data_IF_747856419823
#
_entry.id   IF_747856419823
#
_cell.length_a   1.000
_cell.length_b   1.000
_cell.length_c   1.000
_cell.angle_alpha   90.00
_cell.angle_beta   90.00
_cell.angle_gamma   90.00
#
_symmetry.space_group_name_H-M   'P 1'
#
loop_
_entity.id
_entity.type
_entity.pdbx_description
1 polymer ?
#
# COMPACT_ATOMS: atom_id res chain seq x y z
N UNK A 1 38.17 35.71 -72.29
CA UNK A 1 36.46 34.76 -71.62
C UNK A 1 36.83 33.86 -70.90
N UNK A 2 37.10 34.40 -69.48
CA UNK A 2 37.05 33.81 -68.12
C UNK A 2 35.95 33.46 -67.11
N UNK A 3 35.59 31.96 -67.42
CA UNK A 3 34.44 31.80 -66.58
C UNK A 3 34.85 32.02 -64.91
N UNK A 4 34.24 32.66 -64.34
CA UNK A 4 34.51 32.45 -62.71
C UNK A 4 33.44 30.95 -61.90
N UNK A 5 34.50 30.18 -61.79
CA UNK A 5 33.88 29.30 -60.97
C UNK A 5 33.13 29.60 -59.57
N UNK A 6 32.20 29.78 -59.26
CA UNK A 6 31.54 29.86 -58.29
C UNK A 6 31.47 28.71 -56.83
N UNK A 7 32.17 28.61 -56.03
CA UNK A 7 32.02 27.73 -54.78
C UNK A 7 31.02 27.54 -54.21
N UNK A 8 29.81 26.94 -53.95
CA UNK A 8 28.85 26.74 -53.11
C UNK A 8 29.00 26.09 -52.38
N UNK A 9 29.46 26.65 -51.01
CA UNK A 9 29.78 26.26 -49.68
C UNK A 9 28.93 25.51 -49.58
N UNK A 10 28.28 24.49 -48.70
CA UNK A 10 27.07 24.14 -48.40
C UNK A 10 27.52 23.65 -46.75
N UNK A 11 26.69 24.98 -46.31
CA UNK A 11 26.78 24.37 -44.52
C UNK A 11 25.73 23.49 -44.28
N UNK A 12 26.36 22.25 -43.90
CA UNK A 12 25.99 21.37 -43.17
C UNK A 12 25.36 21.89 -41.84
N UNK A 13 24.74 22.35 -41.44
CA UNK A 13 24.22 22.40 -39.71
C UNK A 13 24.09 21.44 -39.38
N UNK A 14 24.58 20.75 -38.59
CA UNK A 14 24.09 19.42 -37.86
C UNK A 14 23.18 20.25 -36.28
N UNK A 15 22.44 20.32 -36.80
CA UNK A 15 21.24 20.22 -35.20
C UNK A 15 21.48 18.79 -34.40
N UNK A 16 22.06 19.70 -33.39
CA UNK A 16 22.61 18.58 -32.03
C UNK A 16 21.12 18.48 -31.60
N UNK A 17 19.84 18.08 -32.00
CA UNK A 17 19.27 17.79 -30.88
C UNK A 17 19.26 16.86 -29.69
N UNK A 18 19.32 18.14 -28.57
CA UNK A 18 19.88 17.03 -27.20
C UNK A 18 18.64 16.57 -26.54
N UNK A 19 18.57 15.46 -26.85
CA UNK A 19 17.97 14.56 -26.04
C UNK A 19 17.96 15.14 -24.56
N UNK A 20 17.06 15.94 -23.51
CA UNK A 20 17.11 15.94 -22.44
C UNK A 20 16.70 14.72 -21.58
N UNK A 21 17.52 13.92 -21.66
CA UNK A 21 17.18 12.63 -20.80
C UNK A 21 16.60 13.40 -19.48
N UNK A 22 15.23 13.38 -19.42
CA UNK A 22 14.85 13.67 -17.77
C UNK A 22 15.23 12.51 -17.08
N UNK A 23 16.30 12.90 -16.11
CA UNK A 23 16.79 12.70 -15.09
C UNK A 23 15.84 12.24 -13.83
N UNK A 24 15.68 11.24 -13.06
CA UNK A 24 15.07 11.39 -12.01
C UNK A 24 15.23 12.57 -10.75
N UNK A 25 14.75 13.78 -10.59
CA UNK A 25 15.03 14.35 -9.02
C UNK A 25 14.90 13.97 -8.18
N UNK A 26 15.13 12.64 -7.68
CA UNK A 26 15.16 11.92 -6.38
C UNK A 26 16.21 12.09 -5.89
N UNK A 27 15.40 13.08 -4.40
CA UNK A 27 16.85 13.38 -3.24
C UNK A 27 16.99 12.82 -2.31
N UNK A 28 17.20 11.26 -2.72
CA UNK A 28 17.30 9.87 -1.90
C UNK A 28 16.65 10.05 -0.18
N UNK A 29 15.78 11.15 -0.45
CA UNK A 29 15.38 11.14 1.26
C UNK A 29 13.90 11.71 1.49
N UNK A 30 13.05 11.72 2.00
CA UNK A 30 11.71 12.17 2.76
C UNK A 30 11.62 13.28 2.91
N UNK A 31 10.93 14.00 1.92
CA UNK A 31 11.05 15.44 2.39
C UNK A 31 9.54 16.25 2.25
N UNK A 32 9.04 16.47 3.52
CA UNK A 32 8.23 16.90 4.41
C UNK A 32 8.13 18.11 5.02
N UNK A 33 7.05 19.13 5.17
CA UNK A 33 6.82 19.91 5.87
C UNK A 33 6.03 19.89 6.87
N UNK A 34 6.67 20.88 7.94
CA UNK A 34 5.68 20.89 9.21
C UNK A 34 4.35 21.63 8.74
N UNK A 35 3.21 21.32 9.64
CA UNK A 35 2.14 21.73 9.03
C UNK A 35 0.86 21.39 7.39
N UNK A 36 2.18 19.85 6.93
CA UNK A 36 1.45 19.39 5.64
C UNK A 36 0.45 18.62 6.28
N UNK A 37 -0.78 18.45 5.14
CA UNK A 37 -1.66 18.18 5.67
C UNK A 37 -1.81 16.73 4.01
N UNK A 38 -2.34 15.47 4.04
CA UNK A 38 -2.68 14.88 3.04
C UNK A 38 -3.73 14.08 3.63
N UNK A 39 -4.60 13.49 2.64
CA UNK A 39 -5.68 12.84 2.72
C UNK A 39 -4.94 11.69 1.73
N UNK A 40 -5.44 10.61 2.79
CA UNK A 40 -5.21 9.21 1.92
C UNK A 40 -6.28 8.64 1.88
N UNK A 41 -6.82 7.90 0.47
CA UNK A 41 -7.75 7.31 0.29
C UNK A 41 -7.67 5.65 -0.20
N UNK A 42 -7.93 4.85 0.47
CA UNK A 42 -7.93 3.57 0.12
C UNK A 42 -8.92 2.84 -0.31
N UNK A 43 -8.76 1.79 -1.08
CA UNK A 43 -9.71 0.65 -1.10
C UNK A 43 -9.10 -0.78 -1.67
N UNK A 44 -9.54 -1.55 -1.23
CA UNK A 44 -9.29 -2.72 -1.11
C UNK A 44 -10.29 -3.88 -1.63
N UNK A 45 -10.59 -4.63 -2.25
CA UNK A 45 -11.53 -5.58 -2.62
C UNK A 45 -10.74 -7.27 -2.85
N UNK A 46 -11.51 -8.23 -2.04
CA UNK A 46 -11.18 -9.52 -2.50
C UNK A 46 -12.03 -10.50 -2.21
N UNK A 47 -11.46 -11.29 -3.10
CA UNK A 47 -12.36 -12.71 -3.20
C UNK A 47 -11.28 -13.35 -2.77
N UNK A 48 -11.86 -14.29 -2.00
CA UNK A 48 -11.32 -15.79 -1.63
C UNK A 48 -12.32 -16.90 -1.37
N UNK A 49 -12.09 -18.08 -2.35
CA UNK A 49 -12.58 -19.07 -2.69
C UNK A 49 -11.88 -20.45 -2.27
N UNK A 50 -12.44 -21.40 -1.13
CA UNK A 50 -12.24 -21.97 -0.16
C UNK A 50 -12.89 -23.52 -0.49
N UNK A 51 -12.37 -24.58 -0.85
CA UNK A 51 -13.08 -25.48 -1.06
C UNK A 51 -13.06 -26.52 0.61
N UNK A 52 -14.13 -26.57 1.29
CA UNK A 52 -14.48 -27.38 2.32
C UNK A 52 -15.32 -28.63 2.01
N UNK A 53 -14.74 -30.15 2.54
CA UNK A 53 -15.98 -31.30 2.25
C UNK A 53 -16.31 -30.85 0.80
N UNK A 54 -16.00 -31.11 -0.16
CA UNK A 54 -16.22 -30.82 -1.85
C UNK A 54 -17.33 -29.99 -1.88
N UNK A 55 -17.46 -29.14 -0.96
CA UNK A 55 -18.46 -27.35 -1.39
C UNK A 55 -17.59 -26.34 -1.56
N UNK A 56 -17.82 -25.53 -2.34
CA UNK A 56 -16.74 -24.20 -2.61
C UNK A 56 -17.50 -23.42 -1.85
N UNK A 57 -16.80 -22.31 -1.30
CA UNK A 57 -17.17 -21.51 -0.54
C UNK A 57 -16.79 -20.14 -0.61
N UNK A 58 -16.90 -19.32 -1.55
CA UNK A 58 -16.89 -17.91 -2.18
C UNK A 58 -16.90 -16.97 -0.38
N UNK A 59 -15.96 -16.12 -0.19
CA UNK A 59 -15.62 -14.91 0.83
C UNK A 59 -15.92 -13.55 0.15
N UNK A 60 -16.16 -12.76 -0.21
CA UNK A 60 -15.91 -11.74 -0.53
C UNK A 60 -15.82 -10.21 0.77
N UNK A 61 -14.95 -9.33 -0.18
CA UNK A 61 -14.84 -8.01 0.88
C UNK A 61 -14.43 -7.22 0.41
N UNK A 62 -14.93 -5.85 0.39
CA UNK A 62 -14.82 -4.49 -0.01
C UNK A 62 -14.85 -3.57 1.12
N UNK A 63 -13.28 -2.91 0.99
CA UNK A 63 -13.46 -2.25 1.93
C UNK A 63 -12.89 -0.52 1.56
N UNK A 64 -13.47 0.66 2.03
CA UNK A 64 -12.86 1.69 1.79
C UNK A 64 -12.68 2.77 2.64
N UNK A 65 -11.30 3.43 2.99
CA UNK A 65 -10.76 3.96 4.23
C UNK A 65 -10.48 5.18 3.74
N UNK A 66 -10.76 6.28 4.58
CA UNK A 66 -9.88 7.61 4.37
C UNK A 66 -9.32 8.02 5.60
N UNK A 67 -7.68 8.31 5.25
CA UNK A 67 -7.08 8.80 6.49
C UNK A 67 -6.93 10.30 6.17
N UNK A 68 -6.86 10.72 7.48
CA UNK A 68 -5.82 12.36 7.35
C UNK A 68 -4.76 12.32 7.73
N UNK A 69 -3.65 12.69 7.33
CA UNK A 69 -1.93 12.52 7.95
C UNK A 69 -1.79 13.74 7.89
N UNK A 70 -0.96 14.39 9.17
CA UNK A 70 -0.62 15.67 9.18
C UNK A 70 1.01 15.40 9.49
N UNK A 71 1.78 16.28 9.15
CA UNK A 71 3.26 16.21 9.81
C UNK A 71 3.24 17.33 10.63
N UNK A 72 3.34 17.06 11.94
CA UNK A 72 3.32 17.96 13.40
C UNK A 72 4.83 18.43 13.74
N UNK A 73 5.70 17.55 13.51
CA UNK A 73 7.08 17.95 13.79
C UNK A 73 8.02 17.33 12.95
N UNK A 74 9.03 18.37 12.96
CA UNK A 74 10.77 17.71 11.87
C UNK A 74 11.52 18.28 13.19
N UNK A 75 12.04 17.19 13.50
CA UNK A 75 13.22 17.41 14.45
C UNK A 75 14.55 16.54 13.90
N UNK A 76 15.56 16.59 13.73
CA UNK A 76 16.83 16.19 13.18
C UNK A 76 16.56 15.74 11.81
N UNK A 77 16.49 14.54 11.79
CA UNK A 77 16.28 13.63 10.55
C UNK A 77 14.79 12.90 10.69
N UNK A 78 14.00 12.88 11.20
CA UNK A 78 13.05 12.51 12.05
C UNK A 78 11.68 13.37 11.58
N UNK A 79 10.54 13.01 11.26
CA UNK A 79 9.28 13.60 10.79
C UNK A 79 8.03 12.84 12.45
N UNK A 80 7.89 13.92 13.32
CA UNK A 80 5.89 13.34 13.84
C UNK A 80 5.30 13.27 12.86
N UNK A 81 4.26 12.36 12.85
CA UNK A 81 3.11 12.79 12.12
C UNK A 81 2.28 12.06 12.80
N UNK A 82 1.15 12.66 12.59
CA UNK A 82 -0.57 12.04 13.05
C UNK A 82 -1.33 11.38 11.83
N UNK A 83 -1.50 10.50 11.80
CA UNK A 83 -3.04 9.75 11.31
C UNK A 83 -4.18 9.23 11.98
N UNK A 84 -5.32 10.07 11.23
CA UNK A 84 -6.85 9.69 11.65
C UNK A 84 -7.61 8.85 10.51
N UNK A 85 -7.56 7.85 10.68
CA UNK A 85 -8.93 7.31 10.21
C UNK A 85 -10.03 7.81 10.29
N UNK A 86 -10.66 8.75 9.25
CA UNK A 86 -11.80 9.81 9.21
C UNK A 86 -13.19 8.79 8.69
N UNK A 87 -13.36 8.06 7.69
CA UNK A 87 -14.03 7.13 7.46
C UNK A 87 -13.82 5.83 7.08
N UNK A 88 -14.44 5.06 7.21
CA UNK A 88 -14.27 3.24 7.28
C UNK A 88 -15.95 2.84 6.76
N UNK A 89 -16.01 2.39 5.27
CA UNK A 89 -16.98 1.66 4.67
C UNK A 89 -16.29 0.28 4.82
N UNK A 90 -16.89 -0.62 4.94
CA UNK A 90 -16.72 -1.95 4.65
C UNK A 90 -18.36 -2.65 4.23
N UNK A 91 -17.95 -4.22 3.21
CA UNK A 91 -18.97 -4.83 2.70
C UNK A 91 -18.91 -6.22 2.11
N UNK A 92 -19.07 -7.20 2.28
CA UNK A 92 -18.95 -9.06 1.67
C UNK A 92 -20.27 -9.28 2.45
N UNK A 93 -19.58 -10.90 2.22
CA UNK A 93 -20.60 -11.90 1.75
C UNK A 93 -19.01 -12.99 2.81
N UNK A 94 -19.75 -13.49 3.85
CA UNK A 94 -18.64 -14.80 4.40
C UNK A 94 -19.78 -15.69 5.07
N UNK A 95 -19.47 -16.89 4.44
CA UNK A 95 -20.33 -18.70 4.91
C UNK A 95 -21.94 -18.23 4.13
N UNK A 96 -21.61 -17.39 3.42
CA UNK A 96 -23.62 -17.29 2.58
C UNK A 96 -24.52 -16.03 3.52
N UNK A 97 -23.50 -15.12 4.49
CA UNK A 97 -23.81 -14.21 5.34
C UNK A 97 -23.61 -13.01 4.66
N UNK A 98 -23.73 -11.66 4.42
CA UNK A 98 -23.73 -10.80 4.04
C UNK A 98 -23.42 -9.77 5.18
N UNK A 99 -22.27 -9.12 5.10
CA UNK A 99 -22.23 -8.06 5.89
C UNK A 99 -22.21 -6.79 5.40
N UNK A 100 -22.30 -5.46 6.16
CA UNK A 100 -22.03 -3.90 5.83
C UNK A 100 -21.66 -2.87 7.31
N UNK A 101 -21.05 -2.43 6.67
CA UNK A 101 -20.56 -1.27 8.10
C UNK A 101 -20.34 0.26 7.45
N UNK A 102 -21.07 1.19 7.63
CA UNK A 102 -20.19 2.66 6.88
C UNK A 102 -20.76 3.78 8.21
N UNK A 103 -19.00 3.82 8.39
CA UNK A 103 -18.99 5.16 9.72
C UNK A 103 -19.99 6.31 9.70
N UNK A 104 -19.81 6.65 8.20
CA UNK A 104 -21.35 8.08 8.02
C UNK A 104 -22.38 7.81 8.38
N UNK A 105 -23.46 6.66 8.78
CA UNK A 105 -24.20 5.75 9.30
C UNK A 105 -24.64 5.71 10.54
N UNK A 106 -25.72 6.19 11.27
CA UNK A 106 -25.72 5.90 12.44
C UNK A 106 -26.25 4.56 13.21
N UNK A 107 -27.10 4.37 11.96
CA UNK A 107 -27.35 2.69 12.26
C UNK A 107 -26.60 1.77 12.69
N UNK A 108 -25.38 1.86 11.33
CA UNK A 108 -24.84 1.10 11.49
C UNK A 108 -23.92 1.14 12.45
N UNK A 109 -24.03 2.01 13.35
CA UNK A 109 -22.57 2.89 14.45
C UNK A 109 -23.26 1.71 15.70
N UNK A 110 -24.41 1.31 15.82
CA UNK A 110 -25.06 0.67 16.48
C UNK A 110 -24.99 -0.79 16.66
N UNK A 111 -24.75 -1.26 15.28
CA UNK A 111 -24.79 -2.95 15.17
C UNK A 111 -23.38 -3.33 16.04
N UNK A 112 -23.08 -4.70 16.24
CA UNK A 112 -22.32 -5.09 17.04
C UNK A 112 -20.66 -5.18 16.35
N UNK A 113 -21.44 -4.88 15.47
CA UNK A 113 -20.23 -5.11 14.23
C UNK A 113 -19.46 -3.08 14.13
N UNK A 114 -20.59 -2.78 14.50
CA UNK A 114 -19.94 -1.11 14.68
C UNK A 114 -20.32 -0.59 16.00
N UNK A 115 -19.93 -1.06 16.58
CA UNK A 115 -19.62 -1.54 18.40
C UNK A 115 -17.76 -1.00 18.57
N UNK A 116 -17.96 -2.09 18.22
CA UNK A 116 -16.33 -2.45 17.62
C UNK A 116 -15.53 -1.41 16.70
N UNK A 117 -15.97 -1.40 15.30
CA UNK A 117 -15.33 -0.23 14.14
C UNK A 117 -15.17 0.75 14.74
N UNK A 118 -16.53 1.59 15.24
CA UNK A 118 -16.47 2.79 15.96
C UNK A 118 -15.38 3.39 16.90
N UNK A 119 -14.93 2.26 17.55
CA UNK A 119 -13.42 2.65 18.39
C UNK A 119 -12.30 3.37 17.49
N UNK A 120 -12.30 2.99 16.52
CA UNK A 120 -10.72 3.23 15.42
C UNK A 120 -10.89 4.48 14.35
N UNK A 121 -12.37 4.57 14.67
CA UNK A 121 -12.79 6.09 13.71
C UNK A 121 -12.83 7.32 14.72
N UNK A 122 -12.02 8.29 14.18
CA UNK A 122 -12.05 9.50 14.36
C UNK A 122 -10.71 9.65 15.77
N UNK A 123 -10.13 8.17 15.68
CA UNK A 123 -8.78 7.93 16.62
C UNK A 123 -7.74 8.29 16.13
N UNK A 124 -6.81 9.73 16.34
CA UNK A 124 -5.27 9.78 15.92
C UNK A 124 -4.06 9.08 16.58
N UNK A 125 -3.75 8.61 15.55
CA UNK A 125 -2.32 7.95 16.13
C UNK A 125 -1.05 8.68 15.96
N UNK A 126 -0.11 8.87 16.73
CA UNK A 126 1.20 9.63 16.44
C UNK A 126 2.45 8.38 16.67
N UNK A 127 2.90 8.75 15.14
CA UNK A 127 3.87 8.12 14.80
C UNK A 127 5.17 8.68 14.52
N UNK A 128 6.44 8.28 14.23
CA UNK A 128 7.97 8.81 13.81
C UNK A 128 8.00 7.95 12.61
N UNK A 129 8.21 8.92 11.31
CA UNK A 129 9.07 8.15 10.22
C UNK A 129 10.62 8.99 10.13
N UNK A 130 11.61 8.13 9.69
CA UNK A 130 13.17 8.81 9.87
C UNK A 130 12.50 9.10 8.15
N UNK A 131 13.89 10.55 7.77
CA UNK A 131 14.46 11.22 6.38
C UNK A 131 14.41 9.36 5.39
N UNK A 132 14.52 8.31 5.84
CA UNK A 132 14.87 7.36 4.80
C UNK A 132 13.46 7.03 4.46
N UNK A 133 12.11 7.44 4.94
CA UNK A 133 11.05 6.71 4.77
C UNK A 133 10.45 5.73 5.87
N UNK A 134 11.55 5.23 6.61
CA UNK A 134 11.31 4.05 7.51
C UNK A 134 10.29 4.69 8.44
N UNK A 135 8.88 3.72 9.37
CA UNK A 135 8.91 4.09 10.57
C UNK A 135 9.70 3.51 11.78
N UNK A 136 9.67 4.36 12.74
CA UNK A 136 10.31 4.32 13.68
C UNK A 136 9.16 4.15 14.74
N UNK A 137 8.85 4.90 16.11
CA UNK A 137 7.71 4.38 17.04
C UNK A 137 7.06 4.69 17.00
N UNK A 138 5.77 4.27 17.27
CA UNK A 138 4.32 3.93 17.13
C UNK A 138 3.87 4.59 18.69
N UNK A 139 3.07 5.44 18.70
CA UNK A 139 2.72 5.77 20.34
C UNK A 139 1.02 4.85 20.05
N UNK A 140 1.50 3.93 21.18
CA UNK A 140 0.72 2.82 21.34
C UNK A 140 -0.42 4.16 22.23
N UNK A 141 -1.75 4.02 21.60
CA UNK A 141 -2.88 3.88 22.61
C UNK A 141 -3.59 2.74 22.96
N UNK A 142 -3.56 2.72 24.40
CA UNK A 142 -3.60 1.05 25.29
C UNK A 142 -4.92 0.90 25.51
N UNK A 143 -6.09 2.17 25.13
CA UNK A 143 -7.84 2.07 25.27
C UNK A 143 -7.81 1.55 23.83
N UNK A 144 -7.83 1.96 23.00
CA UNK A 144 -7.57 1.37 21.18
C UNK A 144 -7.41 -0.69 21.43
N UNK A 145 -6.34 -0.23 21.62
CA UNK A 145 -5.54 -1.87 21.84
C UNK A 145 -6.55 -3.08 22.74
N UNK A 146 -6.82 -2.56 23.92
CA UNK A 146 -7.90 -3.33 25.07
C UNK A 146 -9.10 -3.29 24.13
N UNK A 147 -9.91 -2.49 23.39
CA UNK A 147 -10.92 -2.96 23.00
C UNK A 147 -11.14 -3.37 21.23
N UNK A 148 -10.22 -3.78 21.01
CA UNK A 148 -10.03 -4.52 19.61
C UNK A 148 -9.65 -5.70 20.13
N UNK A 149 -8.88 -6.56 21.10
CA UNK A 149 -8.34 -7.21 21.61
C UNK A 149 -9.42 -8.55 21.93
N UNK A 150 -8.66 -9.83 20.93
CA UNK A 150 -9.67 -11.04 20.63
C UNK A 150 -10.81 -10.96 20.13
N UNK A 151 -11.42 -9.76 18.98
CA UNK A 151 -12.28 -10.16 17.87
C UNK A 151 -11.93 -10.31 16.73
N UNK A 152 -12.38 -11.64 16.61
CA UNK A 152 -12.10 -12.23 15.07
C UNK A 152 -12.22 -11.21 13.67
N UNK A 153 -13.06 -10.33 14.18
CA UNK A 153 -13.52 -9.81 12.83
C UNK A 153 -12.51 -8.67 12.93
N UNK A 154 -12.18 -8.17 13.55
CA UNK A 154 -11.13 -6.65 13.82
C UNK A 154 -9.44 -7.56 13.36
N UNK A 155 -8.96 -9.00 13.63
CA UNK A 155 -8.57 -9.77 13.35
C UNK A 155 -8.38 -9.34 11.83
N UNK A 156 -9.70 -10.23 11.10
CA UNK A 156 -9.89 -10.16 9.92
C UNK A 156 -9.54 -8.80 9.42
N UNK A 157 -10.21 -7.85 9.32
CA UNK A 157 -10.06 -6.43 8.99
C UNK A 157 -8.69 -5.97 8.83
N UNK A 158 -7.46 -6.50 10.06
CA UNK A 158 -6.45 -6.05 10.05
C UNK A 158 -5.43 -6.94 8.92
N UNK A 159 -5.62 -8.06 8.85
CA UNK A 159 -5.27 -9.27 7.68
C UNK A 159 -5.40 -9.39 6.53
N UNK A 160 -7.25 -8.49 6.27
CA UNK A 160 -7.51 -7.85 5.17
C UNK A 160 -6.57 -6.58 4.28
N UNK A 161 -6.48 -5.55 5.42
CA UNK A 161 -5.80 -4.46 5.14
C UNK A 161 -4.96 -3.98 4.23
N UNK A 162 -4.36 -6.04 4.18
CA UNK A 162 -2.70 -6.05 3.09
C UNK A 162 -1.25 -5.58 3.80
N UNK A 163 -1.65 -5.23 5.13
CA UNK A 163 -0.63 -5.05 5.91
C UNK A 163 -0.99 -5.47 7.49
N UNK A 164 -0.46 -7.13 7.07
CA UNK A 164 0.27 -7.78 8.53
C UNK A 164 0.58 -6.39 9.83
N UNK A 165 0.77 -6.32 11.07
CA UNK A 165 0.90 -5.60 11.86
C UNK A 165 1.37 -4.46 11.87
N UNK A 166 0.61 -3.80 10.79
CA UNK A 166 0.83 -2.70 10.28
C UNK A 166 0.98 -1.17 10.91
N UNK A 167 1.32 -1.22 12.35
CA UNK A 167 0.59 -0.42 13.77
C UNK A 167 1.08 1.47 13.08
N UNK A 168 1.17 1.70 11.52
CA UNK A 168 1.37 3.04 11.03
C UNK A 168 -0.55 3.09 10.49
N UNK A 169 -1.46 1.93 10.14
CA UNK A 169 -2.21 2.35 9.40
C UNK A 169 -2.21 2.83 8.72
N UNK A 170 -1.62 2.05 7.24
CA UNK A 170 -1.40 2.32 5.95
C UNK A 170 -0.49 3.81 5.74
N UNK A 171 -0.27 4.52 6.84
CA UNK A 171 0.94 5.84 6.21
C UNK A 171 1.87 5.39 6.06
N UNK A 172 2.97 4.06 6.33
CA UNK A 172 3.60 3.90 5.80
C UNK A 172 4.07 3.29 4.11
N UNK A 173 3.13 3.17 3.79
CA UNK A 173 2.44 2.56 2.54
C UNK A 173 2.91 3.93 1.44
N UNK A 174 2.53 5.00 2.01
CA UNK A 174 2.41 6.60 0.54
C UNK A 174 3.87 6.81 1.38
N UNK A 175 4.98 6.34 1.71
CA UNK A 175 6.51 6.86 1.50
C UNK A 175 7.68 5.73 0.75
N UNK A 176 8.09 6.72 -0.26
CA UNK A 176 8.57 5.47 -0.92
C UNK A 176 9.79 6.39 -1.48
N UNK A 177 11.21 6.07 -0.77
CA UNK A 177 12.40 6.59 -1.55
C UNK A 177 12.79 6.28 -2.83
N UNK A 178 13.07 6.99 -3.58
CA UNK A 178 13.52 6.43 -4.76
C UNK A 178 15.12 6.36 -5.09
N UNK A 179 15.60 5.67 -5.31
CA UNK A 179 17.49 5.13 -5.55
C UNK A 179 17.54 6.37 -6.70
N UNK A 180 18.40 7.47 -6.21
CA UNK A 180 19.01 9.04 -6.80
C UNK A 180 19.88 8.06 -8.18
N UNK A 181 19.72 9.13 -9.44
CA UNK A 181 20.47 9.04 -10.41
C UNK A 181 19.53 7.97 -11.58
N UNK A 182 18.55 7.28 -11.06
CA UNK A 182 17.89 6.21 -11.81
C UNK A 182 17.30 6.99 -13.17
N UNK A 183 16.91 6.51 -14.19
CA UNK A 183 16.07 6.72 -15.61
C UNK A 183 15.02 5.90 -15.55
N UNK A 184 14.34 5.90 -17.02
CA UNK A 184 13.38 5.38 -18.08
C UNK A 184 13.53 4.43 -18.15
N UNK A 185 13.04 2.82 -17.76
CA UNK A 185 13.94 1.24 -18.19
C UNK A 185 14.62 0.78 -17.35
N UNK A 186 15.51 1.61 -15.84
CA UNK A 186 16.12 1.09 -14.67
C UNK A 186 14.92 0.16 -13.90
N UNK A 187 15.62 -0.99 -13.22
CA UNK A 187 14.95 -1.13 -12.04
C UNK A 187 15.49 -1.33 -10.86
N UNK A 188 15.01 -1.87 -9.53
CA UNK A 188 15.69 -2.88 -8.60
C UNK A 188 14.88 -3.22 -7.69
N UNK A 189 15.32 -4.25 -7.02
CA UNK A 189 14.18 -4.86 -5.87
C UNK A 189 14.48 -4.53 -4.37
N UNK A 190 13.35 -5.19 -3.68
CA UNK A 190 13.39 -5.14 -2.77
C UNK A 190 12.80 -6.47 -1.97
N UNK A 191 13.29 -6.46 -0.66
CA UNK A 191 12.51 -7.87 0.24
C UNK A 191 12.19 -7.21 1.54
N UNK A 192 11.29 -8.02 1.75
CA UNK A 192 10.55 -7.66 3.44
C UNK A 192 10.42 -9.32 3.65
N UNK A 193 10.85 -9.37 5.47
CA UNK A 193 10.10 -10.69 5.67
C UNK A 193 9.79 -10.10 7.60
N UNK A 194 8.68 -10.53 7.45
CA UNK A 194 7.69 -10.37 8.91
C UNK A 194 6.83 -11.06 9.54
N UNK A 195 6.77 -12.39 10.42
CA UNK A 195 5.54 -12.78 10.41
C UNK A 195 5.13 -13.88 9.84
N UNK A 196 6.01 -14.66 9.03
CA UNK A 196 5.66 -15.72 8.49
C UNK A 196 5.37 -15.23 7.03
N UNK A 197 5.13 -13.70 6.80
CA UNK A 197 5.04 -13.63 5.25
C UNK A 197 6.75 -13.02 4.57
N UNK A 198 6.87 -13.31 3.69
CA UNK A 198 8.00 -12.81 2.57
C UNK A 198 7.64 -12.20 1.48
N UNK A 199 7.63 -11.17 1.46
CA UNK A 199 7.18 -10.31 0.21
C UNK A 199 8.70 -9.89 -0.91
N UNK A 200 8.94 -10.73 -1.99
CA UNK A 200 9.53 -9.58 -2.89
C UNK A 200 9.16 -9.09 -4.28
N UNK A 201 9.58 -7.33 -4.05
CA UNK A 201 8.94 -7.05 -4.97
C UNK A 201 10.28 -6.35 -6.26
N UNK A 202 9.86 -5.98 -7.12
CA UNK A 202 10.96 -5.45 -8.49
C UNK A 202 10.01 -4.12 -9.33
N UNK A 203 10.74 -3.25 -9.23
CA UNK A 203 10.67 -2.01 -9.67
C UNK A 203 10.91 -1.64 -10.44
N UNK A 204 10.26 -0.88 -11.83
CA UNK A 204 10.69 -0.68 -12.62
C UNK A 204 10.04 0.69 -13.19
N UNK A 205 11.05 1.75 -13.55
CA UNK A 205 10.36 2.73 -13.66
C UNK A 205 10.03 2.94 -15.77
N UNK A 206 8.49 3.21 -15.47
CA UNK A 206 8.09 3.08 -16.56
C UNK A 206 7.76 4.49 -17.27
N UNK A 207 7.95 5.64 -16.72
CA UNK A 207 8.02 7.13 -16.56
C UNK A 207 8.31 8.26 -15.80
N UNK A 208 8.84 9.33 -16.33
CA UNK A 208 9.59 10.24 -15.37
C UNK A 208 8.87 11.80 -16.07
N UNK A 209 7.75 12.42 -15.56
CA UNK A 209 7.49 13.89 -15.85
C UNK A 209 7.25 15.02 -14.70
N UNK A 210 8.41 15.75 -15.07
CA UNK A 210 8.85 16.66 -14.26
C UNK A 210 9.63 15.62 -12.67
N UNK A 211 8.44 16.01 -11.15
CA UNK A 211 8.83 15.32 -9.97
C UNK A 211 7.77 14.13 -9.94
N UNK A 212 7.13 14.11 -11.01
CA UNK A 212 6.23 12.53 -11.22
C UNK A 212 6.96 11.38 -11.80
N UNK A 213 7.22 9.85 -10.73
CA UNK A 213 8.13 9.08 -11.15
C UNK A 213 6.73 7.70 -11.20
N UNK A 214 6.66 7.18 -12.77
CA UNK A 214 5.35 5.94 -12.38
C UNK A 214 6.33 4.92 -12.69
N UNK A 215 6.07 4.02 -11.67
CA UNK A 215 6.97 2.47 -11.90
C UNK A 215 6.38 1.19 -12.10
N UNK A 216 6.12 0.57 -12.51
CA UNK A 216 5.90 -0.93 -12.62
C UNK A 216 5.98 -1.83 -11.50
N UNK A 217 5.50 -2.37 -10.79
CA UNK A 217 5.77 -3.17 -9.80
C UNK A 217 5.29 -4.33 -10.08
N UNK A 218 5.90 -5.84 -9.71
CA UNK A 218 5.76 -7.23 -9.96
C UNK A 218 6.80 -7.52 -8.27
N UNK A 219 5.69 -8.56 -8.05
CA UNK A 219 6.73 -9.39 -7.05
C UNK A 219 5.72 -10.57 -6.94
N UNK A 220 6.45 -11.19 -5.41
CA UNK A 220 5.81 -12.82 -4.95
C UNK A 220 5.76 -12.22 -3.39
N UNK A 221 4.69 -13.02 -2.72
CA UNK A 221 4.47 -13.16 -1.56
C UNK A 221 4.52 -14.69 -0.93
N UNK A 222 5.12 -14.88 0.04
CA UNK A 222 4.48 -16.21 0.32
C UNK A 222 4.39 -16.09 1.93
N UNK A 223 3.50 -17.05 1.85
CA UNK A 223 2.95 -16.66 3.97
C UNK A 223 3.05 -17.81 4.44
N UNK A 224 3.58 -17.79 5.35
CA UNK A 224 3.58 -19.09 6.31
C UNK A 224 3.00 -18.93 7.72
N UNK A 225 1.74 -18.67 8.08
CA UNK A 225 1.31 -17.81 8.72
C UNK A 225 0.11 -19.28 10.15
N UNK A 226 1.05 -19.51 11.30
CA UNK A 226 0.08 -20.06 12.27
C UNK A 226 -1.33 -18.97 13.20
N UNK A 227 -1.95 -19.59 13.03
CA UNK A 227 -2.96 -19.04 14.00
C UNK A 227 -4.11 -19.50 14.43
N UNK A 228 -4.28 -19.17 16.19
CA UNK A 228 -5.35 -19.74 16.61
C UNK A 228 -7.04 -19.47 16.52
N UNK A 229 -7.88 -19.96 16.31
CA UNK A 229 -9.33 -20.05 16.24
C UNK A 229 -10.24 -20.73 17.24
N UNK A 230 -10.68 -20.56 18.06
CA UNK A 230 -11.28 -20.85 18.87
C UNK A 230 -10.97 -22.60 19.35
N UNK A 231 -9.58 -22.09 19.66
CA UNK A 231 -8.13 -23.68 20.47
C UNK A 231 -8.16 -24.31 19.07
N UNK A 232 -8.24 -23.77 18.02
CA UNK A 232 -7.75 -24.65 16.70
C UNK A 232 -6.69 -24.06 16.04
N UNK A 233 -5.54 -24.72 16.56
CA UNK A 233 -4.67 -24.31 15.39
C UNK A 233 -4.61 -24.91 13.67
N UNK A 234 -4.91 -23.50 13.12
CA UNK A 234 -5.00 -23.00 11.61
C UNK A 234 -3.38 -22.76 11.12
N UNK A 235 -2.81 -23.58 10.08
CA UNK A 235 -1.27 -22.83 9.36
C UNK A 235 -2.19 -22.83 7.96
N UNK A 236 -1.95 -20.89 8.04
CA UNK A 236 -2.26 -20.89 6.32
C UNK A 236 -0.98 -20.81 5.79
N UNK A 237 -0.95 -21.49 4.72
CA UNK A 237 0.37 -21.31 3.20
C UNK A 237 -0.47 -20.52 1.98
N UNK A 238 0.17 -19.71 1.80
CA UNK A 238 -0.40 -19.16 0.77
C UNK A 238 0.75 -18.33 -0.27
N UNK A 239 0.97 -18.97 -1.59
CA UNK A 239 1.86 -18.30 -2.81
C UNK A 239 1.05 -17.36 -3.64
N UNK A 240 1.81 -16.02 -3.60
CA UNK A 240 0.76 -14.87 -3.80
C UNK A 240 2.02 -14.21 -5.19
N UNK A 241 1.24 -13.69 -6.14
CA UNK A 241 1.86 -12.94 -7.58
C UNK A 241 1.58 -11.20 -7.21
N UNK A 242 1.98 -10.52 -7.43
CA UNK A 242 1.80 -9.22 -7.28
C UNK A 242 2.02 -8.42 -8.40
N UNK A 243 1.37 -7.63 -9.18
CA UNK A 243 1.33 -7.10 -10.35
C UNK A 243 0.50 -5.51 -9.88
N UNK A 244 1.36 -4.60 -10.21
CA UNK A 244 0.47 -3.11 -10.23
C UNK A 244 1.29 -1.98 -10.80
N UNK A 245 1.01 -0.86 -10.11
CA UNK A 245 1.85 0.31 -10.57
C UNK A 245 1.86 1.80 -9.47
N UNK A 246 2.80 2.22 -9.13
CA UNK A 246 2.96 3.61 -8.53
C UNK A 246 3.21 4.74 -8.99
N UNK A 247 2.52 5.73 -8.68
CA UNK A 247 2.98 7.25 -8.90
C UNK A 247 3.85 7.52 -7.97
N UNK A 248 5.07 8.63 -7.55
CA UNK A 248 5.81 8.85 -6.51
C UNK A 248 6.34 10.41 -7.14
N UNK A 249 6.14 11.49 -5.71
CA UNK A 249 6.66 12.13 -6.34
C UNK A 249 8.14 12.35 -5.88
N UNK A 250 9.10 11.96 -6.61
CA UNK A 250 10.22 11.88 -6.48
C UNK A 250 11.01 12.96 -5.81
N UNK A 251 10.52 14.28 -5.89
CA UNK A 251 11.20 15.25 -4.80
C UNK A 251 10.97 15.15 -2.93
N UNK A 252 9.65 14.68 -3.08
CA UNK A 252 9.47 14.24 -1.45
C UNK A 252 9.44 12.79 -0.92
N UNK A 253 9.43 11.86 -2.04
CA UNK A 253 9.06 10.64 -1.73
C UNK A 253 8.19 10.35 -1.72
N UNK A 254 6.46 10.93 -1.30
CA UNK A 254 5.36 10.63 -1.45
C UNK A 254 5.08 10.46 -2.66
N UNK A 255 3.96 8.45 -1.98
CA UNK A 255 3.39 7.95 -3.24
C UNK A 255 2.07 8.76 -3.60
N UNK A 256 2.22 9.18 -4.68
CA UNK A 256 0.47 9.80 -4.81
C UNK A 256 -0.62 8.75 -5.58
N UNK A 257 -0.43 7.98 -5.41
CA UNK A 257 -0.77 7.05 -6.53
C UNK A 257 -0.55 5.54 -6.54
N UNK A 258 -1.24 4.42 -5.92
CA UNK A 258 -1.00 3.05 -5.81
C UNK A 258 -1.56 2.17 -6.30
N UNK A 259 -1.52 1.20 -7.66
CA UNK A 259 -2.75 0.33 -7.81
C UNK A 259 -2.25 -0.88 -8.07
N UNK A 260 -2.44 -2.11 -7.18
CA UNK A 260 -1.78 -3.23 -7.21
C UNK A 260 -3.35 -4.90 -7.91
N UNK A 261 -3.04 -5.87 -8.09
CA UNK A 261 -3.63 -6.76 -8.10
C UNK A 261 -2.79 -7.98 -7.65
N UNK A 262 -3.04 -8.50 -6.63
CA UNK A 262 -2.27 -10.05 -6.11
C UNK A 262 -3.27 -10.91 -6.13
N UNK A 263 -3.10 -12.15 -7.09
CA UNK A 263 -3.36 -13.35 -7.51
C UNK A 263 -2.74 -14.63 -6.23
N UNK A 264 -3.25 -15.14 -5.71
CA UNK A 264 -2.77 -16.02 -4.68
C UNK A 264 -3.50 -17.46 -4.45
N UNK A 265 -2.34 -18.41 -4.20
CA UNK A 265 -3.47 -20.40 -4.42
C UNK A 265 -2.44 -20.44 -3.13
N UNK A 266 -3.03 -21.75 -2.50
CA UNK A 266 -2.44 -22.17 -1.26
C UNK A 266 -3.58 -23.08 -0.38
N UNK A 267 -3.35 -23.30 0.72
CA UNK A 267 -4.26 -23.75 1.72
C UNK A 267 -4.23 -23.46 3.01
N UNK A 268 -5.22 -24.03 3.65
CA UNK A 268 -5.31 -23.71 5.20
C UNK A 268 -5.35 -24.99 5.67
N UNK A 269 -4.54 -25.54 7.00
CA UNK A 269 -4.71 -26.65 7.50
C UNK A 269 -5.45 -26.62 8.80
N UNK A 270 -6.16 -27.06 8.92
CA UNK A 270 -6.85 -27.10 10.09
C UNK A 270 -7.23 -28.47 10.99
N UNK A 271 -6.70 -28.93 11.64
CA UNK A 271 -6.72 -30.11 12.24
C UNK A 271 -5.98 -31.77 11.57
N UNK A 272 -5.03 -30.80 10.62
CA UNK A 272 -4.48 -31.84 9.53
C UNK A 272 -5.12 -32.29 8.48
N UNK A 273 -6.15 -31.37 8.09
CA UNK A 273 -7.19 -31.50 7.17
C UNK A 273 -6.40 -30.13 5.76
N UNK A 274 -6.26 -30.00 4.51
CA UNK A 274 -5.83 -29.01 3.83
C UNK A 274 -6.78 -28.44 3.24
N UNK A 275 -7.23 -27.17 3.34
CA UNK A 275 -8.38 -27.17 2.40
C UNK A 275 -7.75 -25.83 1.45
N UNK A 276 -7.74 -26.31 0.36
CA UNK A 276 -7.17 -25.63 -0.86
C UNK A 276 -7.90 -24.30 -0.36
N UNK A 277 -7.23 -22.87 -1.06
CA UNK A 277 -7.47 -21.25 -0.99
C UNK A 277 -7.02 -21.00 -2.24
N UNK A 278 -7.75 -20.29 -3.19
CA UNK A 278 -7.77 -19.20 -3.60
C UNK A 278 -7.93 -17.85 -3.82
N UNK A 279 -6.98 -16.77 -3.44
CA UNK A 279 -7.57 -15.17 -3.04
C UNK A 279 -6.98 -14.22 -4.49
N UNK A 280 -7.85 -13.39 -4.57
CA UNK A 280 -7.41 -11.86 -5.64
C UNK A 280 -7.94 -11.04 -4.62
N UNK A 281 -7.03 -10.12 -4.49
CA UNK A 281 -7.11 -8.64 -3.93
C UNK A 281 -6.79 -7.79 -4.84
N UNK A 282 -7.36 -6.84 -5.14
CA UNK A 282 -7.01 -5.68 -5.58
C UNK A 282 -7.26 -4.30 -4.67
N UNK A 283 -5.95 -3.21 -4.94
CA UNK A 283 -5.83 -2.39 -4.00
C UNK A 283 -5.91 -0.97 -4.73
N UNK A 284 -6.26 -0.18 -4.52
CA UNK A 284 -6.09 1.33 -4.71
C UNK A 284 -5.73 2.15 -3.78
N UNK A 285 -4.76 3.20 -3.75
CA UNK A 285 -4.30 4.35 -3.08
C UNK A 285 -4.10 5.51 -3.88
N UNK A 286 -4.82 6.64 -2.96
CA UNK A 286 -4.62 7.92 -3.79
C UNK A 286 -4.64 8.85 -2.58
N UNK A 287 -3.54 9.98 -2.58
CA UNK A 287 -2.55 10.74 -1.89
C UNK A 287 -3.19 11.93 -2.80
N UNK A 288 -3.66 13.01 -1.80
CA UNK A 288 -3.87 14.56 -1.82
C UNK A 288 -3.00 15.42 -0.91
N UNK A 289 -2.42 16.08 -1.56
CA UNK A 289 -2.31 17.16 -0.46
C UNK A 289 -3.73 18.60 -0.04
N UNK A 290 -4.26 18.64 1.22
CA UNK A 290 -5.51 19.55 1.72
C UNK A 290 -4.79 20.92 2.46
#
# INVERSE_FOLDING_TARGET
MTLKKANFLFAVTLLFISLTTNAQTSTGKLLLVKGQKMQIDNSVKSVTNMEMMGQSMEMTSDAAMINEVEVKDKANDAYTITNTLTKLATSGSAMGQDYSFDSDKKEDLETEMGKVLKSQVNVTKEMEFNTSGKLGNVKKNDEIANAAAGNPMVDMMKNMSGGGNDESGGTSDIFMILPVGKKVGDSWSDSTIADGIKIYRNYLIKDIKGTETTLLLTGTQSTNKKMEQQGMEIVVTLESKLNGELVVDAATGVVKQKSFVMDGTGSADAMGQAIPITTKITSTTAVKYL
#
